data_IF_853962115591
#
_entry.id   IF_853962115591
#
_cell.length_a   1.000
_cell.length_b   1.000
_cell.length_c   1.000
_cell.angle_alpha   90.00
_cell.angle_beta   90.00
_cell.angle_gamma   90.00
#
_symmetry.space_group_name_H-M   'P 1'
#
loop_
_entity.id
_entity.type
_entity.pdbx_description
1 polymer ?
#
# COMPACT_ATOMS: atom_id res chain seq x y z
N UNK A 1 -1.36 32.77 -13.95
CA UNK A 1 -2.87 32.86 -12.76
C UNK A 1 -2.45 31.57 -12.29
N UNK A 2 -1.72 31.46 -11.08
CA UNK A 2 -2.02 30.35 -10.22
C UNK A 2 -3.69 29.99 -9.70
N UNK A 3 -4.10 28.83 -9.76
CA UNK A 3 -4.80 28.18 -9.25
C UNK A 3 -4.46 27.32 -7.49
N UNK A 4 -4.61 28.36 -6.97
CA UNK A 4 -4.79 27.78 -5.60
C UNK A 4 -5.28 26.63 -5.39
N UNK A 5 -4.68 25.72 -5.26
CA UNK A 5 -5.36 24.23 -4.75
C UNK A 5 -6.35 24.37 -3.71
N UNK A 6 -7.18 24.54 -3.01
CA UNK A 6 -7.94 24.55 -1.75
C UNK A 6 -7.94 22.83 -1.49
N UNK A 7 -6.99 22.90 -0.39
CA UNK A 7 -6.87 21.65 0.11
C UNK A 7 -8.09 21.48 1.24
N UNK A 8 -9.10 20.76 0.49
CA UNK A 8 -10.30 20.34 0.93
C UNK A 8 -9.50 19.66 2.70
N UNK A 9 -10.83 19.97 3.46
CA UNK A 9 -10.22 19.55 4.67
C UNK A 9 -10.36 17.90 4.74
N UNK A 10 -9.82 16.52 4.74
CA UNK A 10 -9.79 15.16 4.59
C UNK A 10 -10.61 14.78 6.04
N UNK A 11 -10.88 14.33 5.84
CA UNK A 11 -11.89 13.74 6.93
C UNK A 11 -11.39 12.81 7.67
N UNK A 12 -11.19 12.78 9.05
CA UNK A 12 -10.15 11.60 9.79
C UNK A 12 -10.28 10.34 9.01
N UNK A 13 -9.28 9.87 9.38
CA UNK A 13 -9.16 8.26 8.92
C UNK A 13 -9.58 7.17 9.38
N UNK A 14 -9.94 7.42 11.13
CA UNK A 14 -10.90 6.61 11.76
C UNK A 14 -12.06 6.59 11.28
N UNK A 15 -12.66 7.99 11.40
CA UNK A 15 -14.20 8.19 10.75
C UNK A 15 -14.29 7.75 9.40
N UNK A 16 -13.60 7.77 8.32
CA UNK A 16 -13.66 7.50 7.04
C UNK A 16 -14.17 5.68 7.45
N UNK A 17 -12.73 5.41 7.82
CA UNK A 17 -12.68 3.66 7.75
C UNK A 17 -14.00 3.23 8.35
N UNK A 18 -14.14 3.57 9.71
CA UNK A 18 -14.98 2.91 10.17
C UNK A 18 -16.38 2.83 9.69
N UNK A 19 -17.01 4.04 9.05
CA UNK A 19 -17.74 4.34 8.22
C UNK A 19 -17.88 3.00 7.45
N UNK A 20 -16.95 2.52 6.66
CA UNK A 20 -16.78 1.84 5.76
C UNK A 20 -16.90 0.49 5.96
N UNK A 21 -16.01 0.46 7.27
CA UNK A 21 -15.95 -1.44 7.86
C UNK A 21 -17.51 -1.67 8.11
N UNK A 22 -18.74 -0.57 8.99
CA UNK A 22 -19.55 -1.32 9.83
C UNK A 22 -20.98 -1.12 8.33
N UNK A 23 -20.23 -1.07 6.83
CA UNK A 23 -21.18 -1.25 5.90
C UNK A 23 -21.10 -2.50 5.29
N UNK A 24 -19.67 -3.37 5.59
CA UNK A 24 -19.60 -4.30 5.06
C UNK A 24 -20.68 -5.41 5.19
N UNK A 25 -21.13 -6.33 4.68
CA UNK A 25 -21.66 -7.32 4.76
C UNK A 25 -20.92 -8.58 4.12
N UNK A 26 -20.71 -9.43 5.37
CA UNK A 26 -20.83 -10.58 4.60
C UNK A 26 -21.21 -10.77 2.93
N UNK A 27 -20.15 -11.67 2.41
CA UNK A 27 -20.77 -12.22 0.79
C UNK A 27 -21.99 -13.01 1.14
N UNK A 28 -22.94 -13.03 0.68
CA UNK A 28 -24.21 -13.83 0.74
C UNK A 28 -24.18 -15.38 -0.11
N UNK A 29 -23.00 -15.46 -0.61
CA UNK A 29 -22.93 -16.73 -1.52
C UNK A 29 -21.73 -17.88 -0.11
N UNK A 30 -21.20 -17.88 0.64
CA UNK A 30 -20.25 -18.38 1.67
C UNK A 30 -21.77 -18.24 3.10
N UNK A 31 -22.71 -19.34 3.60
CA UNK A 31 -23.20 -19.24 4.45
C UNK A 31 -22.53 -18.91 5.50
N UNK A 32 -22.83 -17.68 6.52
CA UNK A 32 -22.69 -16.68 7.72
C UNK A 32 -21.29 -16.82 8.28
N UNK A 33 -20.40 -16.81 7.03
CA UNK A 33 -18.66 -16.81 7.79
C UNK A 33 -18.31 -15.68 8.38
N UNK A 34 -17.85 -15.43 9.15
CA UNK A 34 -17.65 -13.72 9.90
C UNK A 34 -16.77 -13.10 8.93
N UNK A 35 -16.75 -12.29 8.40
CA UNK A 35 -15.09 -11.62 7.60
C UNK A 35 -14.04 -11.01 9.17
N UNK A 36 -12.92 -11.54 8.80
CA UNK A 36 -11.94 -11.31 9.49
C UNK A 36 -11.15 -10.14 8.89
N UNK A 37 -10.56 -9.12 10.04
CA UNK A 37 -10.02 -7.82 9.55
C UNK A 37 -8.58 -8.14 9.95
N UNK A 38 -7.71 -7.84 9.17
CA UNK A 38 -6.37 -8.03 9.07
C UNK A 38 -5.42 -6.99 8.81
N UNK A 39 -4.59 -6.43 9.87
CA UNK A 39 -3.30 -4.95 9.05
C UNK A 39 -2.29 -5.36 8.34
N UNK A 40 -2.16 -5.12 7.59
CA UNK A 40 -0.55 -5.18 6.92
C UNK A 40 -0.03 -4.07 6.89
N UNK A 41 1.02 -4.19 8.06
CA UNK A 41 1.97 -2.89 8.44
C UNK A 41 3.05 -2.84 7.78
N UNK A 42 3.41 -1.92 6.90
CA UNK A 42 4.70 -1.57 6.61
C UNK A 42 5.63 -0.86 7.56
N UNK A 43 6.10 -1.72 8.75
CA UNK A 43 6.72 -1.07 10.06
C UNK A 43 8.40 -0.42 9.06
N UNK A 44 8.94 -0.64 7.93
CA UNK A 44 10.16 -0.14 7.11
C UNK A 44 9.90 1.24 6.98
N UNK A 45 8.63 1.66 6.69
CA UNK A 45 8.13 3.17 6.57
C UNK A 45 7.90 3.75 8.36
N UNK A 46 7.55 3.03 8.77
CA UNK A 46 7.21 3.63 10.45
C UNK A 46 7.54 2.51 11.29
N UNK A 47 8.50 2.61 11.87
CA UNK A 47 9.24 1.81 12.96
C UNK A 47 8.80 1.50 14.20
N UNK A 48 8.32 2.55 14.92
CA UNK A 48 7.49 3.24 16.02
C UNK A 48 6.37 1.98 16.47
N UNK A 49 5.53 1.61 15.06
CA UNK A 49 4.99 0.60 15.15
C UNK A 49 4.67 -0.31 15.50
N UNK A 50 5.77 -1.22 15.26
CA UNK A 50 6.68 -2.60 15.51
C UNK A 50 6.34 -2.58 17.16
N UNK A 51 6.22 -1.68 17.70
CA UNK A 51 6.68 -1.81 19.56
C UNK A 51 5.20 -2.30 19.64
N UNK A 52 4.11 -1.61 18.80
CA UNK A 52 2.52 -2.43 19.19
C UNK A 52 2.06 -3.34 18.56
N UNK A 53 2.91 -4.09 17.52
CA UNK A 53 2.20 -5.41 16.62
C UNK A 53 2.00 -6.54 17.97
N UNK A 54 0.89 -6.91 18.37
CA UNK A 54 0.90 -8.07 19.53
C UNK A 54 1.58 -9.58 19.40
N UNK A 55 2.00 -9.79 20.41
CA UNK A 55 2.93 -11.26 20.11
C UNK A 55 1.80 -11.92 19.91
N UNK A 56 0.72 -12.25 19.59
CA UNK A 56 0.04 -13.24 19.29
C UNK A 56 -0.97 -12.65 18.21
N UNK A 57 -1.12 -13.34 16.75
CA UNK A 57 -2.50 -12.93 15.92
C UNK A 57 -1.37 -12.19 14.85
N UNK A 58 -0.09 -12.29 14.84
CA UNK A 58 0.54 -11.64 14.22
C UNK A 58 1.54 -12.09 13.62
N UNK A 59 2.09 -12.10 11.55
CA UNK A 59 3.03 -12.61 11.18
C UNK A 59 4.04 -12.02 10.29
N UNK A 60 5.10 -12.29 10.67
CA UNK A 60 5.86 -10.72 9.09
C UNK A 60 5.60 -11.50 7.55
N UNK A 61 5.63 -11.33 6.93
CA UNK A 61 5.50 -11.47 5.50
C UNK A 61 6.35 -12.22 5.10
N UNK A 62 7.52 -11.78 5.30
CA UNK A 62 8.92 -12.49 5.19
C UNK A 62 9.30 -13.80 5.66
N UNK A 63 8.14 -14.20 6.70
CA UNK A 63 8.70 -15.17 7.62
C UNK A 63 10.17 -15.36 8.21
N UNK A 64 10.75 -13.58 8.59
CA UNK A 64 11.89 -13.89 9.36
C UNK A 64 11.18 -13.62 10.89
N UNK A 65 12.21 -13.84 11.44
CA UNK A 65 11.94 -13.79 13.67
C UNK A 65 11.62 -11.91 13.69
N UNK A 66 10.99 -12.28 14.96
CA UNK A 66 10.73 -10.03 15.28
C UNK A 66 11.80 -10.07 15.70
N UNK A 67 12.38 -10.03 15.95
CA UNK A 67 14.06 -10.06 16.65
C UNK A 67 15.12 -9.95 15.80
N UNK A 68 15.06 -10.49 14.65
CA UNK A 68 16.07 -10.07 13.52
C UNK A 68 16.16 -8.64 12.71
N UNK A 69 17.16 -8.63 12.11
CA UNK A 69 17.08 -7.00 11.43
C UNK A 69 16.28 -6.97 10.73
N UNK A 70 15.69 -8.20 9.50
CA UNK A 70 14.98 -8.47 8.66
C UNK A 70 13.72 -8.24 9.39
N UNK A 71 13.26 -9.43 10.13
CA UNK A 71 11.90 -8.96 10.98
C UNK A 71 11.79 -7.74 11.28
N UNK A 72 12.57 -6.69 11.50
CA UNK A 72 12.26 -5.38 12.13
C UNK A 72 11.81 -4.05 11.24
N UNK A 73 12.04 -5.10 9.50
CA UNK A 73 11.42 -4.39 8.39
C UNK A 73 10.81 -5.13 7.54
N UNK A 74 10.16 -6.07 7.86
CA UNK A 74 9.32 -7.06 7.49
C UNK A 74 8.25 -6.78 7.40
N UNK A 75 7.09 -6.53 6.10
CA UNK A 75 5.64 -5.92 6.14
C UNK A 75 5.39 -7.36 7.36
N UNK A 76 4.20 -6.72 8.30
CA UNK A 76 3.18 -7.33 8.99
C UNK A 76 2.08 -7.33 9.18
N UNK A 77 1.44 -9.24 8.80
CA UNK A 77 -0.25 -8.91 8.93
C UNK A 77 0.02 -9.26 10.14
N UNK A 78 -1.28 -8.62 10.71
CA UNK A 78 -1.79 -8.63 11.90
C UNK A 78 -3.50 -8.80 11.70
N UNK A 79 -4.01 -9.76 12.74
CA UNK A 79 -5.25 -10.17 12.78
C UNK A 79 -5.78 -9.25 13.97
N UNK A 80 -6.46 -8.80 13.14
CA UNK A 80 -7.03 -7.07 14.37
C UNK A 80 -8.52 -8.01 15.08
N UNK A 81 -9.74 -8.93 14.46
CA UNK A 81 -11.10 -8.96 14.86
C UNK A 81 -11.35 -10.03 13.57
N UNK A 82 -13.06 -10.49 14.38
CA UNK A 82 -14.06 -10.59 13.14
C UNK A 82 -14.77 -9.16 13.19
N UNK A 83 -15.68 -9.54 11.97
CA UNK A 83 -17.03 -8.60 11.60
C UNK A 83 -17.59 -8.89 12.92
N UNK A 84 -19.05 -8.37 13.10
CA UNK A 84 -19.70 -8.19 14.60
C UNK A 84 -18.97 -8.40 16.03
N UNK A 85 -17.82 -8.40 16.20
CA UNK A 85 -17.09 -8.58 17.07
C UNK A 85 -16.47 -7.51 17.73
N UNK A 86 -15.91 -6.94 19.14
CA UNK A 86 -15.44 -5.91 19.56
C UNK A 86 -13.62 -6.50 19.62
N UNK A 87 -12.82 -5.38 19.16
CA UNK A 87 -11.55 -5.63 18.56
C UNK A 87 -10.96 -5.63 20.22
N UNK A 88 -10.09 -6.74 20.56
CA UNK A 88 -9.39 -6.87 21.94
C UNK A 88 -8.28 -5.71 22.16
N UNK A 89 -8.29 -5.12 22.88
CA UNK A 89 -7.54 -3.99 23.42
C UNK A 89 -6.16 -3.17 23.10
N UNK A 90 -5.16 -4.98 22.62
CA UNK A 90 -4.23 -4.51 21.65
C UNK A 90 -4.12 -4.24 20.52
N UNK A 91 -5.33 -4.36 20.10
CA UNK A 91 -5.60 -4.62 18.29
C UNK A 91 -6.14 -3.33 18.16
N UNK A 92 -6.87 -2.91 19.16
CA UNK A 92 -7.83 -1.89 19.16
C UNK A 92 -6.38 -0.44 19.15
N UNK A 93 -5.93 -0.51 20.07
CA UNK A 93 -4.55 0.27 20.35
C UNK A 93 -4.01 0.45 19.11
N UNK A 94 -3.08 -0.38 18.45
CA UNK A 94 -2.57 -0.77 17.13
C UNK A 94 -3.47 0.12 16.49
N UNK A 95 -4.56 -0.48 15.97
CA UNK A 95 -5.51 0.41 15.05
C UNK A 95 -4.95 1.63 15.34
N UNK A 96 -5.53 2.43 16.44
CA UNK A 96 -5.84 3.92 16.60
C UNK A 96 -4.77 4.26 16.07
N UNK A 97 -3.64 3.90 16.88
CA UNK A 97 -2.24 4.38 16.07
C UNK A 97 -1.75 4.45 14.69
N UNK A 98 -2.10 3.48 13.95
CA UNK A 98 -1.73 3.26 12.64
C UNK A 98 -2.95 4.17 12.03
N UNK A 99 -4.24 4.52 12.24
CA UNK A 99 -5.28 5.62 11.49
C UNK A 99 -4.44 7.08 12.28
N UNK A 100 -3.88 7.31 13.42
CA UNK A 100 -3.49 8.53 13.77
C UNK A 100 -2.24 9.27 12.94
N UNK A 101 -1.73 7.96 12.19
CA UNK A 101 -0.17 8.31 11.33
C UNK A 101 -1.05 8.09 10.00
N UNK A 102 -1.43 7.06 9.73
CA UNK A 102 -1.75 6.96 8.36
C UNK A 102 -2.21 8.12 7.14
N UNK A 103 -2.35 8.97 7.45
CA UNK A 103 -3.47 9.66 6.43
C UNK A 103 -1.62 10.76 6.43
N UNK A 104 -1.03 11.01 6.94
CA UNK A 104 0.19 11.70 6.69
C UNK A 104 1.47 11.36 6.42
N UNK A 105 1.48 9.63 6.63
CA UNK A 105 2.15 8.85 6.06
C UNK A 105 1.80 7.52 5.97
N UNK A 106 1.30 7.06 4.57
CA UNK A 106 0.74 6.15 4.18
C UNK A 106 1.75 4.67 4.54
N UNK A 107 1.33 3.89 5.59
CA UNK A 107 2.17 2.45 5.93
C UNK A 107 1.90 1.62 6.31
N UNK A 108 0.06 1.91 6.28
CA UNK A 108 -0.33 0.73 6.16
C UNK A 108 -1.79 0.38 5.22
N UNK A 109 -2.12 -0.85 5.36
CA UNK A 109 -3.51 -1.47 4.63
C UNK A 109 -4.04 -2.26 5.36
N UNK A 110 -5.65 -2.41 5.42
CA UNK A 110 -6.23 -3.07 5.70
C UNK A 110 -6.56 -4.09 5.00
N UNK A 111 -7.13 -5.01 5.51
CA UNK A 111 -7.98 -6.46 4.98
C UNK A 111 -9.03 -6.67 5.50
N UNK A 112 -10.16 -7.08 4.53
CA UNK A 112 -11.58 -8.02 5.10
C UNK A 112 -11.12 -8.81 4.48
N UNK A 113 -11.43 -10.36 5.13
CA UNK A 113 -11.38 -11.87 4.26
C UNK A 113 -12.08 -12.56 4.97
N UNK A 114 -12.66 -13.99 4.15
CA UNK A 114 -13.10 -14.72 4.87
C UNK A 114 -11.96 -16.18 5.27
N UNK A 115 -10.81 -15.88 5.13
CA UNK A 115 -9.83 -16.55 5.02
C UNK A 115 -9.55 -16.43 6.20
N UNK A 116 -9.04 -17.52 7.35
CA UNK A 116 -7.97 -17.49 8.72
C UNK A 116 -6.79 -16.94 8.03
N UNK A 117 -5.44 -16.68 9.19
CA UNK A 117 -4.56 -15.73 8.81
C UNK A 117 -3.64 -17.05 8.07
N UNK A 118 -3.18 -18.01 8.27
CA UNK A 118 -2.66 -18.97 7.55
C UNK A 118 -2.28 -19.11 5.99
N UNK A 119 -3.75 -19.42 5.91
CA UNK A 119 -4.53 -19.21 4.02
C UNK A 119 -4.15 -17.60 3.16
N UNK A 120 -4.43 -16.82 4.19
CA UNK A 120 -4.28 -15.44 3.78
C UNK A 120 -2.60 -15.01 3.85
N UNK A 121 -1.80 -16.19 4.54
CA UNK A 121 -0.56 -15.21 4.83
C UNK A 121 0.21 -16.13 3.59
N UNK A 122 -0.61 -17.58 3.32
CA UNK A 122 0.09 -18.25 2.07
C UNK A 122 -0.67 -17.52 0.88
N UNK A 123 -1.82 -17.11 0.65
CA UNK A 123 -2.04 -16.12 -0.48
C UNK A 123 -0.98 -14.74 -0.73
N UNK A 124 -0.60 -14.16 0.40
CA UNK A 124 -0.38 -12.60 -0.07
C UNK A 124 1.71 -13.44 -0.12
N UNK A 125 1.80 -14.22 0.65
CA UNK A 125 3.32 -14.76 0.34
C UNK A 125 3.50 -15.50 -1.43
N UNK A 126 3.15 -15.73 -1.71
CA UNK A 126 2.52 -17.02 -2.88
C UNK A 126 2.60 -15.12 -3.96
N UNK A 127 1.85 -14.04 -3.66
CA UNK A 127 1.51 -12.60 -4.39
C UNK A 127 2.84 -11.81 -4.71
N UNK A 128 3.59 -11.98 -3.34
CA UNK A 128 4.69 -11.11 -3.35
C UNK A 128 6.06 -11.20 -3.91
N UNK A 129 5.86 -12.98 -4.56
CA UNK A 129 7.19 -13.20 -5.19
C UNK A 129 6.66 -13.86 -6.75
N UNK A 130 6.39 -12.33 -7.58
CA UNK A 130 6.02 -12.90 -9.13
C UNK A 130 7.02 -13.23 -9.55
N UNK A 131 6.75 -14.16 -10.84
CA UNK A 131 7.65 -14.64 -12.15
C UNK A 131 7.95 -12.71 -12.68
N UNK A 132 9.21 -12.37 -12.64
CA UNK A 132 9.78 -11.15 -13.84
C UNK A 132 10.50 -11.88 -14.70
N UNK A 133 10.54 -10.74 -15.78
CA UNK A 133 10.73 -11.07 -17.47
C UNK A 133 12.35 -11.42 -17.70
N UNK A 134 13.10 -10.98 -16.81
CA UNK A 134 14.04 -11.41 -16.78
C UNK A 134 14.73 -12.33 -15.24
N UNK A 135 16.11 -12.96 -14.91
CA UNK A 135 15.98 -13.96 -13.80
C UNK A 135 16.11 -13.54 -12.74
N UNK A 136 16.15 -12.18 -12.34
CA UNK A 136 16.06 -11.28 -11.24
C UNK A 136 14.78 -11.25 -10.78
N UNK A 137 15.33 -12.00 -9.02
CA UNK A 137 14.19 -11.96 -8.24
C UNK A 137 14.07 -10.03 -7.72
N UNK A 138 12.62 -10.09 -7.56
CA UNK A 138 12.47 -8.58 -6.77
C UNK A 138 11.16 -9.38 -6.17
N UNK A 139 10.44 -8.54 -5.55
CA UNK A 139 9.58 -8.59 -4.70
C UNK A 139 8.67 -7.50 -4.86
N UNK A 140 7.12 -7.31 -5.18
CA UNK A 140 6.15 -7.07 -5.35
C UNK A 140 5.22 -6.25 -3.97
N UNK A 141 5.95 -5.46 -3.72
CA UNK A 141 5.86 -4.44 -2.50
C UNK A 141 4.53 -4.18 -2.52
N UNK A 142 3.66 -5.02 -2.39
CA UNK A 142 1.78 -4.27 -2.38
C UNK A 142 1.47 -4.27 -1.10
N UNK A 143 2.15 -4.36 0.00
CA UNK A 143 2.04 -4.04 1.15
C UNK A 143 2.45 -2.05 1.28
N UNK A 144 3.07 -1.84 0.81
CA UNK A 144 3.41 -0.57 0.31
C UNK A 144 1.95 0.84 -0.33
N UNK A 145 1.27 1.27 0.47
CA UNK A 145 -0.07 1.46 -0.39
C UNK A 145 0.34 2.22 -1.17
N UNK A 146 1.47 2.90 -1.48
CA UNK A 146 1.41 3.61 -3.05
C UNK A 146 1.37 3.09 -4.12
N UNK A 147 2.69 1.51 -4.13
CA UNK A 147 2.83 0.25 -5.04
C UNK A 147 1.22 0.14 -5.13
N UNK A 148 0.61 -0.44 -3.76
CA UNK A 148 -0.98 -0.92 -4.20
C UNK A 148 -1.74 -0.21 -5.15
N UNK A 149 -1.38 0.98 -4.72
CA UNK A 149 -2.39 1.87 -5.63
C UNK A 149 -1.89 1.75 -7.22
N UNK A 150 -0.90 2.07 -7.32
CA UNK A 150 -0.38 1.84 -8.89
C UNK A 150 -0.73 0.09 -8.91
N UNK A 151 -0.82 -0.79 -8.73
CA UNK A 151 -0.85 -1.99 -9.58
C UNK A 151 -2.34 -1.87 -9.54
N UNK A 152 -3.07 -1.17 -8.86
CA UNK A 152 -4.47 -1.00 -9.13
C UNK A 152 -5.28 -0.10 -9.36
N UNK A 153 -4.72 0.97 -10.29
CA UNK A 153 -5.07 1.73 -10.91
C UNK A 153 -5.54 2.72 -10.67
N UNK A 154 -5.09 3.52 -9.15
CA UNK A 154 -5.91 4.49 -8.55
C UNK A 154 -4.50 5.74 -8.43
N UNK A 155 -4.93 6.46 -8.81
CA UNK A 155 -4.00 7.99 -8.66
C UNK A 155 -3.60 8.01 -7.10
N UNK A 156 -2.77 7.76 -6.62
CA UNK A 156 -1.76 8.18 -5.33
C UNK A 156 -2.19 10.04 -5.48
N UNK A 157 -1.69 10.88 -6.15
CA UNK A 157 -2.60 11.83 -6.54
C UNK A 157 -4.32 12.55 -6.54
N UNK A 158 -4.40 13.41 -5.97
CA UNK A 158 -5.93 14.01 -6.73
C UNK A 158 -5.93 14.75 -7.54
N UNK A 159 -5.81 13.55 -8.48
CA UNK A 159 -5.45 13.85 -9.90
C UNK A 159 -6.79 13.20 -10.28
N UNK A 160 -8.23 14.23 -11.16
CA UNK A 160 -8.82 13.83 -11.80
C UNK A 160 -8.74 12.84 -12.84
N UNK A 161 -7.69 12.35 -13.41
CA UNK A 161 -6.49 11.38 -14.20
C UNK A 161 -6.61 10.51 -13.49
N UNK A 162 -7.52 9.05 -13.32
CA UNK A 162 -6.88 7.68 -13.11
C UNK A 162 -6.34 7.37 -14.05
N UNK A 163 -5.15 6.99 -13.06
CA UNK A 163 -3.91 6.23 -14.06
C UNK A 163 -4.27 4.40 -13.71
N UNK A 164 -4.12 4.39 -15.40
CA UNK A 164 -4.21 2.90 -15.57
C UNK A 164 -3.77 1.89 -14.83
N UNK A 165 -4.48 0.88 -14.14
CA UNK A 165 -3.93 -0.04 -13.44
C UNK A 165 -2.34 -0.93 -14.04
N UNK A 166 -1.09 -1.06 -13.16
CA UNK A 166 -0.04 -1.68 -13.83
C UNK A 166 -0.74 -3.25 -14.16
N UNK A 167 -1.39 -4.11 -13.30
CA UNK A 167 -1.86 -5.13 -13.66
C UNK A 167 -3.01 -5.30 -14.50
N UNK A 168 -2.97 -6.13 -14.95
CA UNK A 168 -4.49 -6.59 -16.18
C UNK A 168 -5.03 -7.07 -14.52
N UNK A 169 -6.32 -6.89 -15.10
CA UNK A 169 -7.72 -7.06 -14.49
C UNK A 169 -7.84 -8.66 -13.76
N UNK A 170 -7.34 -9.90 -14.50
CA UNK A 170 -7.10 -11.31 -14.23
C UNK A 170 -5.90 -10.96 -13.21
N UNK A 171 -4.45 -10.33 -12.93
CA UNK A 171 -3.96 -10.01 -12.55
C UNK A 171 -4.36 -9.49 -10.98
N UNK A 172 -5.16 -8.57 -11.41
CA UNK A 172 -5.61 -7.67 -10.35
C UNK A 172 -6.89 -8.47 -9.47
N UNK A 173 -7.38 -9.22 -10.00
CA UNK A 173 -8.14 -10.33 -9.92
C UNK A 173 -7.43 -11.56 -8.94
N UNK A 174 -6.52 -11.80 -9.22
CA UNK A 174 -5.34 -12.97 -7.97
C UNK A 174 -4.80 -11.98 -7.36
N UNK A 175 -4.11 -10.93 -7.51
CA UNK A 175 -3.55 -10.33 -6.31
C UNK A 175 -5.22 -10.12 -4.77
N UNK A 176 -5.47 -9.50 -5.31
CA UNK A 176 -7.01 -9.78 -4.53
C UNK A 176 -7.46 -11.52 -3.91
N UNK A 177 -7.58 -11.97 -4.63
CA UNK A 177 -7.84 -13.89 -4.36
C UNK A 177 -8.53 -13.57 -3.52
N UNK A 178 -8.60 -13.85 -1.86
CA UNK A 178 -9.47 -14.02 -0.66
C UNK A 178 -9.99 -13.01 -0.28
N UNK A 179 -9.57 -11.90 -0.60
CA UNK A 179 -9.53 -10.56 -0.04
C UNK A 179 -10.79 -10.13 -0.43
N UNK A 180 -11.79 -9.80 0.05
CA UNK A 180 -13.15 -9.03 -0.04
C UNK A 180 -12.93 -7.67 -0.01
N UNK A 181 -12.32 -7.18 0.54
CA UNK A 181 -12.12 -5.73 0.50
C UNK A 181 -10.64 -5.32 0.89
N UNK A 182 -9.83 -4.51 0.34
CA UNK A 182 -8.80 -3.73 0.68
C UNK A 182 -8.51 -2.72 0.57
N UNK A 183 -8.58 -1.82 2.01
CA UNK A 183 -8.72 -0.43 2.32
C UNK A 183 -6.55 0.37 2.18
N UNK A 184 -6.91 1.07 1.52
CA UNK A 184 -5.35 2.06 1.72
C UNK A 184 -5.62 3.55 1.75
N UNK A 185 -4.47 4.46 2.06
CA UNK A 185 -4.61 5.57 2.31
C UNK A 185 -3.66 6.05 0.97
N UNK A 186 -3.75 7.26 0.37
CA UNK A 186 -2.92 8.01 -0.60
C UNK A 186 -2.10 9.07 0.19
N UNK A 187 -1.17 9.67 -0.68
CA UNK A 187 -0.57 10.37 0.15
C UNK A 187 -1.22 11.49 0.67
N UNK A 188 -2.35 12.06 -0.31
CA UNK A 188 -3.92 12.75 -0.12
C UNK A 188 -4.52 12.57 1.16
N UNK A 189 -3.90 11.75 1.56
CA UNK A 189 -4.77 11.02 3.60
C UNK A 189 -6.57 10.82 2.47
N UNK A 190 -6.46 10.23 1.29
CA UNK A 190 -8.04 9.87 0.95
C UNK A 190 -7.86 8.07 1.27
N UNK A 191 -8.85 7.76 1.43
CA UNK A 191 -9.34 6.31 1.75
C UNK A 191 -9.54 5.88 0.06
N UNK A 192 -9.25 4.48 -0.17
CA UNK A 192 -9.08 3.87 -1.21
C UNK A 192 -9.53 2.83 -0.89
N UNK A 193 -10.57 2.01 -1.70
CA UNK A 193 -11.16 0.61 -1.38
C UNK A 193 -11.01 -0.06 -2.86
N UNK A 194 -10.48 -1.45 -2.34
CA UNK A 194 -10.80 -2.27 -3.62
C UNK A 194 -11.83 -3.48 -3.41
N UNK A 195 -12.15 -4.02 -4.30
CA UNK A 195 -12.88 -5.39 -4.15
C UNK A 195 -12.58 -6.25 -4.78
N UNK A 196 -12.32 -7.69 -4.68
CA UNK A 196 -12.19 -8.69 -5.63
C UNK A 196 -13.64 -8.41 -6.68
N UNK A 197 -14.64 -8.09 -6.39
CA UNK A 197 -16.00 -8.10 -7.37
C UNK A 197 -15.71 -7.02 -8.33
N UNK A 198 -14.71 -6.08 -8.50
CA UNK A 198 -14.70 -5.24 -8.91
C UNK A 198 -13.90 -5.53 -10.28
N UNK A 199 -13.59 -7.08 -10.62
CA UNK A 199 -12.91 -7.66 -11.75
C UNK A 199 -14.04 -8.87 -11.69
N UNK A 200 -14.40 -8.58 -12.76
CA UNK A 200 -15.15 -9.79 -13.47
C UNK A 200 -14.35 -10.76 -14.18
N UNK A 201 -12.91 -11.07 -14.31
CA UNK A 201 -11.91 -11.63 -15.01
C UNK A 201 -11.68 -12.81 -14.29
N UNK A 202 -11.38 -13.78 -14.83
CA UNK A 202 -10.70 -15.53 -14.11
C UNK A 202 -9.55 -15.10 -13.72
N UNK A 203 -9.28 -15.44 -12.60
CA UNK A 203 -8.01 -14.80 -11.94
C UNK A 203 -6.68 -15.43 -12.32
N UNK A 204 -5.68 -14.99 -12.48
CA UNK A 204 -4.40 -15.24 -13.20
C UNK A 204 -4.02 -16.38 -11.92
N UNK A 205 -2.94 -17.34 -12.22
CA UNK A 205 -2.58 -18.03 -11.41
C UNK A 205 -1.63 -17.22 -10.81
N UNK A 206 -1.34 -17.84 -9.59
CA UNK A 206 -0.50 -17.48 -8.73
C UNK A 206 0.52 -18.35 -8.48
N UNK A 207 2.24 -17.61 -8.67
CA UNK A 207 2.69 -16.58 -8.87
C UNK A 207 2.48 -15.53 -9.85
N UNK A 208 2.12 -14.13 -9.82
CA UNK A 208 1.96 -13.66 -11.27
C UNK A 208 3.21 -13.55 -12.22
N UNK A 209 3.07 -13.42 -13.06
CA UNK A 209 3.75 -13.47 -14.32
C UNK A 209 3.58 -12.08 -14.53
N UNK A 210 5.09 -10.64 -14.69
CA UNK A 210 4.79 -10.05 -14.78
C UNK A 210 5.49 -9.47 -16.46
N UNK A 211 5.13 -8.77 -17.52
CA UNK A 211 5.58 -8.28 -18.26
C UNK A 211 6.83 -7.51 -18.13
N UNK A 212 7.96 -7.12 -19.11
CA UNK A 212 9.25 -5.62 -18.90
C UNK A 212 8.27 -4.54 -18.71
N UNK A 213 7.07 -4.07 -19.99
CA UNK A 213 6.25 -3.29 -19.57
C UNK A 213 5.52 -2.65 -17.78
N UNK A 214 5.02 -3.99 -17.65
CA UNK A 214 4.59 -3.87 -16.44
C UNK A 214 5.70 -3.29 -14.84
N UNK A 215 7.28 -3.85 -15.14
CA UNK A 215 8.09 -3.75 -14.64
C UNK A 215 8.82 -2.27 -14.13
N UNK A 216 8.60 -2.16 -15.90
CA UNK A 216 9.59 -0.67 -15.97
C UNK A 216 8.13 0.59 -15.59
N UNK A 217 6.88 0.21 -15.91
CA UNK A 217 5.93 0.86 -14.86
C UNK A 217 6.09 1.47 -13.10
N UNK A 218 6.16 0.25 -12.92
CA UNK A 218 6.58 0.49 -11.58
C UNK A 218 7.68 0.88 -10.90
N UNK A 219 8.82 0.49 -11.62
CA UNK A 219 10.12 1.25 -11.63
C UNK A 219 10.01 2.76 -12.30
N UNK A 220 9.39 3.19 -13.20
CA UNK A 220 9.16 4.46 -13.49
C UNK A 220 8.07 5.45 -12.28
N UNK A 221 7.04 4.47 -11.91
CA UNK A 221 6.27 5.09 -10.71
C UNK A 221 6.95 5.33 -9.64
N UNK A 222 8.44 4.77 -9.12
CA UNK A 222 8.72 5.31 -7.84
C UNK A 222 9.94 6.22 -8.21
N UNK A 223 10.55 6.45 -9.12
CA UNK A 223 11.25 7.57 -9.32
C UNK A 223 11.18 8.83 -8.39
N UNK A 224 10.19 9.59 -8.03
CA UNK A 224 9.89 10.65 -7.41
C UNK A 224 10.23 10.23 -6.30
N UNK A 225 10.16 8.89 -5.54
CA UNK A 225 10.39 8.61 -4.26
C UNK A 225 11.89 8.43 -3.82
N UNK A 226 12.15 7.54 -4.75
CA UNK A 226 13.74 7.29 -4.78
C UNK A 226 14.36 9.15 -4.75
N UNK A 227 13.81 9.89 -5.70
CA UNK A 227 14.60 11.01 -5.54
C UNK A 227 14.49 11.68 -4.39
N UNK A 228 13.47 11.55 -3.53
CA UNK A 228 13.04 12.51 -2.60
C UNK A 228 13.75 11.46 -0.98
N UNK A 229 14.12 10.31 -1.49
CA UNK A 229 15.11 9.41 -0.65
C UNK A 229 15.80 10.18 -0.43
N UNK A 230 17.17 10.41 -1.62
CA UNK A 230 18.27 10.85 -1.84
C UNK A 230 18.01 12.45 -1.49
N UNK A 231 17.36 12.75 -1.69
CA UNK A 231 17.66 14.65 -1.20
C UNK A 231 17.49 14.64 -0.07
N UNK A 232 16.51 14.20 1.02
CA UNK A 232 16.56 13.95 2.14
C UNK A 232 17.86 13.33 3.17
N UNK A 233 18.46 12.46 2.61
CA UNK A 233 19.87 11.82 2.67
C UNK A 233 21.13 12.81 2.70
N UNK A 234 20.99 13.23 0.99
CA UNK A 234 22.31 14.03 0.96
C UNK A 234 21.93 15.42 1.49
N UNK A 235 20.82 16.08 1.66
CA UNK A 235 20.31 18.00 1.79
C UNK A 235 19.33 17.31 2.46
N UNK A 236 19.36 17.30 4.19
CA UNK A 236 18.51 17.10 5.39
C UNK A 236 18.10 18.26 5.89
N UNK A 237 18.93 19.91 5.37
CA UNK A 237 18.06 20.71 5.50
C UNK A 237 16.99 21.16 4.72
N UNK A 238 16.47 20.26 3.26
CA UNK A 238 15.10 20.42 2.67
C UNK A 238 14.48 19.87 2.60
N UNK A 239 14.39 18.80 3.62
CA UNK A 239 13.59 17.40 4.20
C UNK A 239 12.16 18.56 4.54
N UNK A 240 12.12 19.50 5.40
CA UNK A 240 10.98 20.33 6.28
C UNK A 240 10.96 21.36 5.61
N UNK A 241 11.19 21.60 4.08
CA UNK A 241 11.09 22.50 3.60
C UNK A 241 9.31 22.90 3.35
N UNK A 242 8.91 21.97 2.60
CA UNK A 242 7.81 21.36 1.96
C UNK A 242 7.12 20.49 2.43
N UNK A 243 5.74 20.33 3.03
CA UNK A 243 5.31 19.12 3.11
C UNK A 243 5.08 18.22 1.95
N UNK A 244 5.01 16.84 2.71
CA UNK A 244 5.39 15.15 1.97
C UNK A 244 4.73 15.74 1.05
N UNK A 245 3.64 15.70 0.23
CA UNK A 245 2.61 15.70 -0.43
C UNK A 245 3.13 16.82 -1.93
N UNK A 246 3.68 17.87 -1.08
CA UNK A 246 4.14 18.92 -2.14
C UNK A 246 5.37 18.63 -2.40
N UNK A 247 6.40 18.01 -2.04
CA UNK A 247 7.56 17.76 -2.49
C UNK A 247 7.25 16.28 -3.23
N UNK A 248 6.11 15.14 -3.02
CA UNK A 248 6.15 14.94 -4.12
C UNK A 248 5.58 15.06 -5.12
N UNK A 249 4.88 16.04 -5.51
CA UNK A 249 4.01 16.45 -6.58
C UNK A 249 5.34 17.12 -7.39
N UNK A 250 6.51 18.16 -6.52
CA UNK A 250 7.51 18.92 -7.06
C UNK A 250 8.30 18.33 -7.70
N UNK A 251 9.05 17.16 -7.13
CA UNK A 251 9.83 16.02 -7.82
C UNK A 251 8.92 15.49 -9.13
N UNK A 252 7.74 15.01 -9.19
CA UNK A 252 6.86 14.55 -10.18
C UNK A 252 7.13 15.76 -11.01
N UNK A 253 6.86 17.02 -11.32
CA UNK A 253 7.06 17.37 -12.12
C UNK A 253 8.68 18.29 -12.73
N UNK A 254 9.62 17.91 -11.82
CA UNK A 254 10.75 18.11 -12.27
C UNK A 254 11.10 17.16 -12.86
N UNK A 255 10.54 15.75 -12.83
CA UNK A 255 10.76 14.29 -13.52
C UNK A 255 10.41 14.57 -14.93
N UNK A 256 9.47 15.32 -14.88
CA UNK A 256 8.75 15.16 -16.43
C UNK A 256 9.46 16.39 -17.15
N UNK A 257 10.10 17.32 -16.85
CA UNK A 257 10.95 18.01 -17.12
C UNK A 257 12.23 17.73 -17.66
N UNK A 258 12.83 17.30 -16.79
CA UNK A 258 14.12 16.45 -17.02
C UNK A 258 14.25 15.29 -17.91
N UNK A 259 13.15 15.06 -18.11
CA UNK A 259 13.18 13.88 -19.22
C UNK A 259 12.59 14.49 -20.37
N UNK A 260 12.70 15.54 -20.53
CA UNK A 260 12.34 16.63 -22.09
C UNK A 260 13.68 16.87 -22.56
N UNK A 261 14.47 16.82 -21.56
CA UNK A 261 15.54 16.94 -22.01
C UNK A 261 17.21 16.04 -21.60
N UNK A 262 16.26 14.67 -21.88
CA UNK A 262 16.88 13.12 -21.95
C UNK A 262 17.56 12.77 -20.44
N UNK A 263 17.22 13.46 -19.65
CA UNK A 263 17.81 12.84 -18.15
C UNK A 263 17.17 11.48 -18.06
N UNK A 264 17.65 10.56 -17.99
CA UNK A 264 17.14 9.34 -17.55
C UNK A 264 17.97 8.56 -15.87
N UNK A 265 19.14 8.93 -16.20
CA UNK A 265 19.60 8.44 -14.62
C UNK A 265 19.49 9.31 -13.30
N UNK A 266 19.87 8.21 -12.63
CA UNK A 266 19.17 8.88 -11.21
C UNK A 266 20.00 9.97 -10.69
N UNK A 267 21.21 9.78 -10.92
CA UNK A 267 22.60 11.13 -10.26
C UNK A 267 22.08 12.53 -11.26
N UNK A 268 21.80 11.83 -12.67
CA UNK A 268 21.48 13.86 -13.48
C UNK A 268 20.26 13.96 -12.76
N UNK A 269 19.10 13.30 -12.83
CA UNK A 269 18.10 13.63 -12.16
C UNK A 269 18.20 14.79 -10.91
N UNK A 270 18.88 13.80 -9.71
CA UNK A 270 18.90 14.29 -8.86
C UNK A 270 20.15 15.99 -8.91
N UNK A 271 20.88 16.05 -9.84
CA UNK A 271 21.63 17.50 -10.25
C UNK A 271 20.80 18.34 -10.85
N UNK A 272 19.60 17.78 -11.12
CA UNK A 272 18.84 18.93 -12.59
C UNK A 272 17.97 19.89 -11.69
#
# INVERSE_FOLDING_TARGET
MSQAQTWHAVKPARQTWLQRWSQIKPSSQAAGKPLQLYLLLDVAQNRDLLARVPESGAEALFAFKRDSKEGKVSPWLVHLGRSGQSLKKPQQDLLNAVLDVVQASPCATLLASECEMPALLAHLRRAMDPKMPEKDSSYLAFWDPTVLAALLGQSDLDTKSRLDPVLKPAQSRALLGPIARWWCWSRSGRLHEYAAADFSETAAPLPLQLSAAQVDALVQGNVPDLLIYYVNLNQPHLRDKLPPLAMHWFARQQLVFARRYGLTGTRDLLNY
#
